data_IF_079072959029
#
_entry.id   IF_079072959029
#
_cell.length_a   1.000
_cell.length_b   1.000
_cell.length_c   1.000
_cell.angle_alpha   90.00
_cell.angle_beta   90.00
_cell.angle_gamma   90.00
#
_symmetry.space_group_name_H-M   'P 1'
#
loop_
_entity.id
_entity.type
_entity.pdbx_description
1 polymer ?
#
# COMPACT_ATOMS: atom_id res chain seq x y z
N UNK A 1 6.20 17.02 -6.19
CA UNK A 1 5.01 17.26 -5.00
C UNK A 1 3.55 16.23 -5.75
N UNK A 2 3.16 15.91 -4.05
CA UNK A 2 1.54 15.38 -4.14
C UNK A 2 0.74 16.67 -3.32
N UNK A 3 -0.09 17.27 -4.02
CA UNK A 3 -0.94 18.00 -4.02
C UNK A 3 -1.73 18.07 -3.16
N UNK A 4 -2.51 16.84 -3.28
CA UNK A 4 -3.95 16.20 -2.54
C UNK A 4 -4.04 14.75 -2.84
N UNK A 5 -4.87 14.05 -1.97
CA UNK A 5 -5.51 12.52 -2.44
C UNK A 5 -6.87 12.70 -1.95
N UNK A 6 -7.84 11.72 -2.58
CA UNK A 6 -8.82 11.92 -2.21
C UNK A 6 -9.29 10.70 -1.24
N UNK A 7 -9.58 10.72 -0.25
CA UNK A 7 -9.82 10.05 0.87
C UNK A 7 -8.65 9.76 1.98
N UNK A 8 -8.57 8.46 1.69
CA UNK A 8 -7.67 8.01 2.71
C UNK A 8 -6.81 6.58 1.36
N UNK A 9 -5.52 6.09 1.99
CA UNK A 9 -5.16 4.71 1.40
C UNK A 9 -4.36 3.98 2.32
N UNK A 10 -4.22 2.48 2.13
CA UNK A 10 -3.38 2.15 2.84
C UNK A 10 -2.59 1.33 2.28
N UNK A 11 -1.19 1.42 2.40
CA UNK A 11 -0.07 1.00 1.77
C UNK A 11 0.86 -0.14 2.71
N UNK A 12 1.59 -1.07 2.59
CA UNK A 12 2.51 -2.00 3.28
C UNK A 12 3.58 -1.97 2.26
N UNK A 13 4.44 -2.09 3.07
CA UNK A 13 5.67 -2.97 3.12
C UNK A 13 6.11 -4.26 4.07
N UNK A 14 6.88 -5.05 3.37
CA UNK A 14 6.76 -6.37 3.89
C UNK A 14 7.07 -7.50 3.85
N UNK A 15 7.47 -8.68 4.47
CA UNK A 15 7.71 -10.17 4.32
C UNK A 15 6.78 -11.11 4.79
N UNK A 16 6.16 -12.00 3.73
CA UNK A 16 5.62 -13.06 4.58
C UNK A 16 6.32 -14.11 5.08
N UNK A 17 6.25 -14.48 6.53
CA UNK A 17 6.87 -15.81 7.31
C UNK A 17 6.27 -16.73 7.55
N UNK A 18 6.71 -17.72 6.84
CA UNK A 18 6.00 -19.16 6.93
C UNK A 18 5.98 -19.87 8.89
N UNK A 19 4.76 -20.14 8.98
CA UNK A 19 4.98 -20.21 10.43
C UNK A 19 6.04 -21.16 11.21
N UNK A 20 6.38 -22.31 10.05
CA UNK A 20 6.91 -23.70 10.10
C UNK A 20 7.75 -23.92 8.93
N UNK A 21 9.16 -24.81 9.05
CA UNK A 21 9.78 -25.15 7.93
C UNK A 21 8.86 -26.06 7.23
N UNK A 22 8.71 -26.07 5.97
CA UNK A 22 7.78 -27.13 4.87
C UNK A 22 6.57 -26.75 4.49
N UNK A 23 6.20 -25.75 5.03
CA UNK A 23 5.12 -24.72 4.70
C UNK A 23 5.38 -24.70 3.19
N UNK A 24 4.07 -24.83 2.30
CA UNK A 24 4.21 -24.54 0.99
C UNK A 24 3.68 -23.38 0.57
N UNK A 25 2.32 -22.94 1.85
CA UNK A 25 1.68 -21.97 0.71
C UNK A 25 1.16 -21.70 2.67
N UNK A 26 0.60 -20.12 2.54
CA UNK A 26 0.16 -19.47 3.57
C UNK A 26 -0.59 -18.52 2.93
N UNK A 27 -1.49 -17.96 3.99
CA UNK A 27 -2.21 -16.63 3.51
C UNK A 27 -1.47 -15.31 4.58
N UNK A 28 -1.33 -14.25 4.23
CA UNK A 28 -1.26 -13.22 4.70
C UNK A 28 -2.10 -11.92 4.73
N UNK A 29 -2.47 -11.43 5.99
CA UNK A 29 -3.75 -10.72 5.98
C UNK A 29 -3.58 -9.45 6.71
N UNK A 30 -4.26 -8.30 5.97
CA UNK A 30 -3.90 -6.80 6.64
C UNK A 30 -5.82 -6.58 6.40
N UNK A 31 -5.95 -6.12 7.68
CA UNK A 31 -7.57 -5.89 8.11
C UNK A 31 -7.72 -4.58 9.22
N UNK A 32 -8.67 -3.42 8.89
CA UNK A 32 -8.75 -2.67 9.40
C UNK A 32 -10.24 -2.40 9.74
N UNK A 33 -10.25 -1.90 10.84
CA UNK A 33 -12.21 -1.45 11.65
C UNK A 33 -12.44 -0.16 11.85
N UNK A 34 -12.69 0.66 10.84
CA UNK A 34 -13.18 2.05 11.38
C UNK A 34 -13.94 2.58 12.31
N UNK A 35 -13.69 3.69 13.03
CA UNK A 35 -14.58 4.03 13.94
C UNK A 35 -16.16 4.28 13.85
N UNK A 36 -16.31 4.27 12.66
CA UNK A 36 -17.85 4.01 12.33
C UNK A 36 -18.29 2.18 12.12
N UNK A 37 -17.38 1.82 12.61
CA UNK A 37 -17.96 0.08 12.61
C UNK A 37 -17.67 -0.36 11.27
N UNK A 38 -17.06 -0.01 10.13
CA UNK A 38 -17.52 -0.29 8.98
C UNK A 38 -15.85 -1.26 9.40
N UNK A 39 -15.23 -2.28 8.01
CA UNK A 39 -14.29 -3.03 7.98
C UNK A 39 -14.01 -3.32 6.61
N UNK A 40 -12.33 -3.34 6.70
CA UNK A 40 -12.08 -3.63 5.31
C UNK A 40 -10.78 -4.86 5.73
N UNK A 41 -10.48 -5.63 4.49
CA UNK A 41 -9.86 -6.86 4.28
C UNK A 41 -9.04 -7.18 3.36
N UNK A 42 -7.98 -7.60 3.17
CA UNK A 42 -7.43 -8.27 2.41
C UNK A 42 -6.52 -9.32 2.51
N UNK A 43 -6.54 -10.55 1.99
CA UNK A 43 -5.68 -11.50 2.15
C UNK A 43 -4.86 -11.94 1.06
N UNK A 44 -3.71 -12.61 0.94
CA UNK A 44 -3.12 -12.62 -0.06
C UNK A 44 -2.86 -14.03 -0.19
N UNK A 45 -2.66 -14.43 -1.09
CA UNK A 45 -2.15 -15.75 -1.04
C UNK A 45 -0.83 -16.29 -1.37
N UNK A 46 0.03 -16.65 -0.68
CA UNK A 46 1.56 -16.73 -1.14
C UNK A 46 2.02 -18.08 -1.16
N UNK A 47 2.87 -18.58 -2.43
CA UNK A 47 3.15 -19.94 -2.30
C UNK A 47 4.58 -19.69 -2.52
N UNK A 48 5.20 -21.07 -2.21
CA UNK A 48 6.37 -21.10 -2.73
C UNK A 48 6.66 -21.56 -4.56
N UNK A 49 7.68 -21.86 -4.93
CA UNK A 49 7.81 -21.32 -6.00
C UNK A 49 7.00 -22.59 -6.79
N UNK A 50 6.35 -22.49 -7.72
CA UNK A 50 5.61 -23.26 -8.93
C UNK A 50 5.57 -22.88 -10.56
N UNK A 51 6.49 -24.10 -11.30
CA UNK A 51 6.26 -23.68 -12.69
C UNK A 51 5.04 -24.44 -13.40
N UNK A 52 4.95 -24.04 -14.82
CA UNK A 52 4.55 -25.06 -15.82
C UNK A 52 4.72 -26.48 -15.80
N UNK A 53 4.18 -27.35 -15.81
CA UNK A 53 4.65 -28.51 -16.15
C UNK A 53 3.63 -28.91 -17.24
N UNK A 54 3.88 -29.86 -18.56
CA UNK A 54 3.00 -30.74 -19.51
C UNK A 54 2.44 -31.51 -18.98
N UNK A 55 1.12 -31.97 -19.21
CA UNK A 55 0.61 -32.70 -18.73
C UNK A 55 -0.32 -33.33 -20.37
N UNK A 56 -1.09 -34.85 -20.02
CA UNK A 56 -2.07 -35.13 -20.92
C UNK A 56 -2.67 -34.21 -21.53
N UNK A 57 -3.02 -33.36 -20.33
CA UNK A 57 -4.17 -32.02 -21.20
C UNK A 57 -4.01 -30.70 -21.19
N UNK A 58 -2.68 -31.06 -21.32
CA UNK A 58 -1.69 -29.55 -21.84
C UNK A 58 -0.71 -29.01 -20.57
N UNK A 59 -1.28 -28.03 -20.14
CA UNK A 59 0.00 -27.69 -19.09
C UNK A 59 -1.02 -27.27 -17.74
N UNK A 60 0.04 -27.83 -16.60
CA UNK A 60 -0.80 -27.65 -15.28
C UNK A 60 0.54 -26.63 -14.76
N UNK A 61 0.03 -26.36 -13.33
CA UNK A 61 1.42 -26.43 -12.34
C UNK A 61 2.32 -27.47 -11.52
N UNK A 62 3.05 -27.32 -11.08
CA UNK A 62 3.84 -28.07 -10.24
C UNK A 62 3.22 -28.24 -8.94
N UNK A 63 3.13 -28.88 -7.97
CA UNK A 63 3.57 -28.32 -6.52
C UNK A 63 4.36 -27.61 -6.23
N UNK A 64 3.88 -26.59 -5.83
CA UNK A 64 4.79 -25.40 -4.88
C UNK A 64 5.80 -26.07 -3.56
N UNK A 65 7.21 -25.54 -3.97
CA UNK A 65 8.45 -25.49 -2.90
C UNK A 65 8.10 -25.53 -1.80
N UNK A 66 8.89 -25.73 -0.71
CA UNK A 66 9.14 -25.13 0.48
C UNK A 66 9.52 -23.81 0.04
N UNK A 67 7.67 -23.05 1.05
CA UNK A 67 8.62 -21.24 1.29
C UNK A 67 9.27 -21.06 2.23
N UNK A 68 9.93 -19.92 1.86
CA UNK A 68 10.50 -19.54 2.69
C UNK A 68 10.12 -17.74 3.11
N UNK A 69 10.39 -17.13 4.01
CA UNK A 69 10.12 -15.70 3.66
C UNK A 69 10.39 -14.81 2.16
N UNK A 70 9.27 -14.22 2.00
CA UNK A 70 9.12 -13.94 0.53
C UNK A 70 8.52 -12.14 1.06
N UNK A 71 9.39 -11.53 0.57
CA UNK A 71 9.34 -10.25 0.13
C UNK A 71 7.75 -9.62 -0.68
N UNK A 72 7.10 -8.79 -0.19
CA UNK A 72 5.68 -8.79 -1.00
C UNK A 72 5.75 -7.52 -1.92
N UNK A 73 6.59 -7.95 -2.93
CA UNK A 73 6.54 -7.23 -4.35
C UNK A 73 5.93 -7.46 -5.29
N UNK A 74 5.51 -6.42 -6.05
CA UNK A 74 5.44 -7.20 -7.21
C UNK A 74 5.67 -7.74 -7.99
N UNK A 75 7.13 -8.23 -8.31
CA UNK A 75 8.30 -9.25 -8.79
C UNK A 75 7.52 -10.58 -8.84
N UNK A 76 7.13 -10.55 -7.24
CA UNK A 76 6.26 -12.02 -7.12
C UNK A 76 4.65 -12.09 -7.71
N UNK A 77 4.36 -11.09 -7.62
CA UNK A 77 2.90 -11.29 -8.27
C UNK A 77 2.69 -11.48 -9.92
N UNK A 78 1.37 -11.59 -10.07
CA UNK A 78 1.44 -11.72 -11.78
C UNK A 78 1.64 -10.46 -12.52
N UNK A 79 1.78 -11.24 -13.67
CA UNK A 79 2.47 -10.20 -14.66
C UNK A 79 3.49 -10.45 -15.54
N UNK A 80 4.10 -9.31 -15.79
CA UNK A 80 5.69 -9.38 -16.46
C UNK A 80 5.63 -9.55 -18.15
N UNK A 81 6.47 -9.89 -18.70
CA UNK A 81 6.42 -10.16 -20.19
C UNK A 81 6.64 -11.35 -20.45
N UNK A 82 6.20 -11.48 -21.51
CA UNK A 82 6.11 -12.46 -22.60
C UNK A 82 6.74 -12.14 -24.03
N UNK A 83 8.26 -12.57 -23.90
CA UNK A 83 9.04 -12.39 -24.90
C UNK A 83 9.13 -12.41 -26.22
N UNK A 84 8.88 -13.96 -26.36
CA UNK A 84 8.15 -15.11 -27.56
C UNK A 84 7.65 -14.03 -27.88
N UNK A 85 6.33 -13.36 -27.50
CA UNK A 85 5.28 -12.88 -28.34
C UNK A 85 5.19 -11.45 -28.30
N UNK A 86 6.51 -10.41 -27.61
CA UNK A 86 6.26 -9.34 -27.57
C UNK A 86 4.91 -8.54 -26.95
N UNK A 87 4.96 -9.22 -25.48
CA UNK A 87 3.86 -8.97 -25.17
C UNK A 87 3.96 -8.70 -23.31
N UNK A 88 3.76 -7.66 -23.03
CA UNK A 88 3.95 -6.67 -21.84
C UNK A 88 2.61 -7.06 -21.23
N UNK A 89 2.41 -7.15 -19.74
CA UNK A 89 1.09 -6.80 -18.62
C UNK A 89 1.29 -5.51 -18.22
N UNK A 90 0.87 -4.46 -18.98
CA UNK A 90 0.79 -3.09 -18.59
C UNK A 90 -0.02 -2.83 -16.70
N UNK A 91 -0.66 -4.35 -16.73
CA UNK A 91 -0.91 -3.83 -14.98
C UNK A 91 -0.03 -4.14 -14.22
N UNK A 92 1.36 -4.84 -14.66
CA UNK A 92 2.48 -4.86 -13.46
C UNK A 92 3.28 -5.72 -14.28
N UNK A 93 4.71 -4.77 -14.97
CA UNK A 93 5.36 -4.89 -15.98
C UNK A 93 6.32 -5.72 -15.82
N UNK A 94 6.71 -5.61 -14.20
CA UNK A 94 7.97 -6.54 -13.37
C UNK A 94 7.53 -8.03 -12.63
N UNK A 95 5.85 -7.95 -12.99
CA UNK A 95 5.06 -9.39 -12.37
C UNK A 95 6.09 -10.33 -12.90
N UNK A 96 5.71 -12.01 -13.12
CA UNK A 96 5.95 -13.02 -13.41
C UNK A 96 4.60 -13.95 -13.46
N UNK A 97 4.84 -14.75 -14.66
CA UNK A 97 3.99 -15.54 -15.07
C UNK A 97 2.84 -15.22 -15.90
N UNK A 98 2.98 -14.29 -16.46
CA UNK A 98 2.05 -13.79 -17.57
C UNK A 98 2.14 -14.10 -19.02
N UNK A 99 1.22 -15.04 -19.43
CA UNK A 99 1.58 -15.41 -20.85
C UNK A 99 0.22 -15.54 -21.76
N UNK A 100 0.66 -14.96 -23.24
CA UNK A 100 -0.12 -13.93 -23.74
C UNK A 100 -1.03 -15.30 -24.40
N UNK A 101 -2.32 -14.93 -24.42
CA UNK A 101 -3.50 -16.39 -24.55
C UNK A 101 -3.37 -17.26 -23.95
N UNK A 102 -2.30 -17.40 -22.91
CA UNK A 102 -2.51 -18.96 -21.77
C UNK A 102 -1.32 -19.67 -22.62
N UNK A 103 -0.50 -19.14 -23.46
CA UNK A 103 0.90 -19.88 -24.39
C UNK A 103 1.76 -20.13 -23.23
N UNK A 104 1.56 -21.22 -22.16
CA UNK A 104 3.16 -21.23 -21.44
C UNK A 104 4.05 -22.24 -22.41
N UNK A 105 4.98 -21.77 -21.44
CA UNK A 105 6.47 -23.44 -21.67
C UNK A 105 6.65 -24.35 -20.37
N UNK A 106 6.95 -25.70 -20.34
CA UNK A 106 7.49 -25.97 -19.29
C UNK A 106 8.34 -25.68 -18.86
N UNK A 107 8.52 -25.38 -17.26
CA UNK A 107 9.52 -24.75 -16.72
C UNK A 107 9.21 -22.89 -16.41
N UNK A 108 8.46 -22.31 -16.79
CA UNK A 108 8.00 -21.41 -16.69
C UNK A 108 7.27 -20.97 -15.62
N UNK A 109 7.93 -19.68 -14.57
CA UNK A 109 7.19 -19.94 -13.35
C UNK A 109 6.15 -18.96 -13.33
N UNK A 110 5.35 -19.64 -12.28
CA UNK A 110 3.62 -19.25 -11.61
C UNK A 110 4.36 -17.67 -10.52
N UNK A 111 3.16 -17.15 -10.73
CA UNK A 111 3.47 -15.76 -9.37
C UNK A 111 2.93 -16.97 -8.00
N UNK A 112 3.97 -15.95 -6.94
CA UNK A 112 4.39 -16.29 -5.63
C UNK A 112 3.06 -15.57 -4.90
N UNK A 113 2.59 -14.60 -4.94
CA UNK A 113 1.87 -13.40 -4.65
C UNK A 113 0.22 -13.70 -5.54
N UNK A 114 -0.50 -13.77 -4.93
CA UNK A 114 -1.67 -14.12 -5.56
C UNK A 114 -2.92 -13.79 -5.12
N UNK A 115 -4.54 -13.20 -5.37
CA UNK A 115 -5.70 -13.05 -4.61
C UNK A 115 -6.50 -13.40 -5.43
N UNK A 116 -7.48 -14.24 -4.66
CA UNK A 116 -8.53 -15.01 -4.80
C UNK A 116 -8.81 -16.30 -4.16
N UNK A 117 -9.85 -17.06 -3.75
CA UNK A 117 -10.09 -18.22 -3.41
C UNK A 117 -9.49 -19.73 -3.47
N UNK A 118 -8.50 -19.51 -4.63
CA UNK A 118 -7.28 -20.09 -5.02
C UNK A 118 -6.33 -19.58 -6.06
N UNK A 119 -4.87 -20.45 -5.98
CA UNK A 119 -3.85 -20.49 -6.78
C UNK A 119 -4.41 -20.28 -8.64
N UNK A 120 -3.77 -19.82 -9.32
CA UNK A 120 -3.64 -20.10 -10.58
C UNK A 120 -3.59 -21.95 -10.74
N UNK A 121 -4.10 -22.40 -11.54
CA UNK A 121 -3.88 -23.37 -12.42
C UNK A 121 -4.16 -23.94 -13.75
N UNK A 122 -4.66 -22.52 -14.41
CA UNK A 122 -4.87 -23.22 -16.01
C UNK A 122 -3.93 -21.82 -16.19
N UNK A 123 -2.80 -21.64 -17.38
CA UNK A 123 -2.79 -20.97 -18.23
C UNK A 123 -3.54 -19.70 -18.80
N UNK A 124 -4.71 -20.22 -18.88
CA UNK A 124 -5.62 -18.86 -19.21
C UNK A 124 -5.84 -18.20 -18.19
N UNK A 125 -5.79 -18.15 -17.02
CA UNK A 125 -6.09 -17.62 -15.85
C UNK A 125 -5.18 -16.34 -15.87
N UNK A 126 -5.73 -14.96 -16.13
CA UNK A 126 -5.35 -13.91 -16.18
C UNK A 126 -5.23 -12.98 -15.21
N UNK A 127 -5.42 -13.12 -13.48
CA UNK A 127 -5.79 -12.30 -12.36
C UNK A 127 -5.01 -11.06 -12.50
N UNK A 128 -6.09 -10.08 -11.68
CA UNK A 128 -5.17 -8.99 -10.87
C UNK A 128 -3.76 -9.01 -10.44
N UNK A 129 -2.65 -8.14 -10.74
CA UNK A 129 -1.73 -8.28 -9.80
C UNK A 129 -2.02 -7.90 -8.44
N UNK A 130 -1.88 -8.86 -7.61
CA UNK A 130 -1.72 -9.07 -5.87
C UNK A 130 -0.89 -8.51 -5.34
N UNK A 131 -0.84 -7.18 -4.45
CA UNK A 131 0.31 -6.59 -3.68
C UNK A 131 -0.48 -5.35 -2.68
N UNK A 132 -0.18 -4.97 -1.71
CA UNK A 132 -0.13 -3.94 -0.75
C UNK A 132 0.80 -2.59 -0.94
N UNK A 133 1.41 -3.00 -1.55
CA UNK A 133 2.33 -1.64 -1.96
C UNK A 133 2.26 -0.56 -3.18
N UNK A 134 2.94 0.50 -3.41
CA UNK A 134 2.52 1.44 -4.55
C UNK A 134 2.69 0.94 -5.53
N UNK A 135 1.72 1.12 -6.70
CA UNK A 135 1.60 1.18 -7.57
C UNK A 135 2.08 2.41 -8.49
N UNK A 136 3.46 1.85 -9.49
CA UNK A 136 4.00 3.34 -10.06
C UNK A 136 2.73 4.19 -10.72
N UNK A 137 3.12 5.11 -11.20
CA UNK A 137 2.03 6.70 -12.25
C UNK A 137 2.48 5.37 -13.49
N UNK A 138 3.34 5.34 -13.51
CA UNK A 138 3.40 4.83 -15.36
C UNK A 138 2.98 3.32 -16.13
N UNK A 139 2.01 2.91 -14.66
CA UNK A 139 1.71 1.38 -14.80
C UNK A 139 0.04 1.93 -15.27
N UNK A 140 -0.40 0.68 -15.73
CA UNK A 140 -1.98 0.90 -16.88
C UNK A 140 -2.84 1.36 -15.91
N UNK A 141 -2.99 0.94 -14.14
CA UNK A 141 -3.94 1.22 -12.93
C UNK A 141 -3.96 2.72 -13.10
N UNK A 142 -2.89 3.16 -12.69
CA UNK A 142 -2.87 4.49 -12.83
C UNK A 142 -2.60 5.28 -13.89
N UNK A 143 -2.17 5.11 -14.72
CA UNK A 143 -2.02 5.46 -16.07
C UNK A 143 -3.58 5.85 -16.82
N UNK A 144 -4.52 4.76 -16.19
CA UNK A 144 -5.81 5.18 -16.87
C UNK A 144 -6.69 6.08 -15.69
N UNK A 145 -5.87 6.93 -14.80
CA UNK A 145 -6.60 7.86 -14.02
C UNK A 145 -5.85 9.37 -14.43
N UNK A 146 -4.80 9.50 -15.30
CA UNK A 146 -4.34 10.60 -15.89
C UNK A 146 -4.74 10.81 -17.42
N UNK A 147 -6.22 10.06 -17.63
CA UNK A 147 -6.83 10.72 -18.79
C UNK A 147 -6.65 12.27 -18.92
N UNK A 148 -6.37 12.72 -20.07
CA UNK A 148 -6.39 14.23 -20.31
C UNK A 148 -4.93 14.77 -20.13
N UNK A 149 -3.60 14.12 -19.88
CA UNK A 149 -2.54 14.95 -19.16
C UNK A 149 -1.78 15.42 -20.54
N UNK A 150 -1.74 16.55 -20.67
CA UNK A 150 -1.34 17.28 -22.02
C UNK A 150 0.58 17.32 -21.60
N UNK A 151 0.85 16.46 -22.42
CA UNK A 151 2.40 16.82 -22.34
C UNK A 151 3.22 17.76 -23.19
N UNK A 152 2.54 18.48 -24.25
CA UNK A 152 2.53 19.92 -24.82
C UNK A 152 2.76 20.62 -23.69
N UNK A 153 1.95 21.14 -23.09
CA UNK A 153 1.88 22.07 -22.00
C UNK A 153 2.49 21.59 -20.44
N UNK A 154 2.89 21.04 -20.71
CA UNK A 154 4.52 20.25 -19.53
C UNK A 154 5.54 21.14 -20.24
N UNK A 155 5.97 20.26 -21.28
CA UNK A 155 7.11 20.89 -22.23
C UNK A 155 7.15 22.45 -22.38
N UNK A 156 6.11 23.33 -22.45
CA UNK A 156 5.96 24.59 -22.49
C UNK A 156 5.93 25.52 -21.49
N UNK A 157 6.06 24.59 -20.05
CA UNK A 157 5.94 24.95 -19.05
C UNK A 157 4.29 25.52 -18.17
N UNK A 158 3.03 24.68 -18.71
CA UNK A 158 1.96 24.77 -18.30
C UNK A 158 1.75 23.78 -17.62
N UNK A 159 0.23 23.82 -16.86
CA UNK A 159 0.02 23.08 -16.26
C UNK A 159 -0.51 21.83 -17.25
N UNK A 160 0.24 20.66 -17.12
CA UNK A 160 -0.29 19.47 -17.77
C UNK A 160 -1.82 19.26 -17.40
N UNK A 161 -2.28 19.27 -16.71
CA UNK A 161 -3.77 18.72 -15.77
C UNK A 161 -5.01 19.68 -16.27
N UNK A 162 -5.85 18.66 -16.75
CA UNK A 162 -6.68 19.09 -17.27
C UNK A 162 -7.81 20.12 -16.53
N UNK A 163 -8.79 20.62 -16.36
CA UNK A 163 -9.47 21.21 -15.61
C UNK A 163 -10.05 19.79 -14.04
N UNK A 164 -10.34 18.82 -14.98
CA UNK A 164 -11.22 18.27 -14.22
C UNK A 164 -10.42 17.02 -14.06
N UNK A 165 -9.07 16.68 -13.27
CA UNK A 165 -8.63 16.17 -13.14
C UNK A 165 -9.05 14.49 -11.95
N UNK A 166 -9.23 13.35 -12.59
CA UNK A 166 -9.53 12.42 -11.33
C UNK A 166 -8.86 12.62 -9.99
N UNK A 167 -10.31 12.92 -8.76
CA UNK A 167 -10.10 12.79 -7.54
C UNK A 167 -8.47 12.31 -6.99
N UNK A 168 -8.65 10.70 -7.55
CA UNK A 168 -7.60 9.84 -7.57
C UNK A 168 -6.13 10.01 -7.75
N UNK A 169 -6.32 10.88 -8.95
CA UNK A 169 -4.84 11.05 -9.87
C UNK A 169 -3.69 10.64 -8.76
N UNK A 170 -3.20 10.99 -7.90
CA UNK A 170 -2.34 11.28 -6.89
C UNK A 170 -2.47 9.85 -5.55
N UNK A 171 -3.66 9.01 -5.47
CA UNK A 171 -3.84 7.92 -5.06
C UNK A 171 -2.52 6.78 -5.79
N UNK A 172 -1.84 6.28 -4.40
CA UNK A 172 -1.08 5.12 -5.52
C UNK A 172 -1.21 3.77 -4.56
N UNK A 173 -2.14 3.44 -3.63
CA UNK A 173 -2.42 2.47 -3.18
C UNK A 173 -3.26 1.35 -4.22
N UNK A 174 -3.42 0.38 -4.49
CA UNK A 174 -3.91 -0.12 -5.13
C UNK A 174 -5.47 -0.01 -4.74
N UNK A 175 -6.51 0.16 -5.99
CA UNK A 175 -8.12 0.65 -5.75
C UNK A 175 -8.48 -0.12 -4.16
N UNK A 176 -8.55 -1.46 -4.25
CA UNK A 176 -9.04 -2.10 -3.18
C UNK A 176 -8.42 -1.85 -1.38
N UNK A 177 -7.18 -0.81 -1.61
CA UNK A 177 -7.09 -0.10 -0.33
C UNK A 177 -7.02 2.08 -0.20
N UNK A 178 -7.84 1.88 -1.39
CA UNK A 178 -8.24 2.93 -1.37
C UNK A 178 -9.67 3.56 -0.18
N UNK A 179 -9.91 4.17 0.66
CA UNK A 179 -11.32 4.73 1.52
C UNK A 179 -11.75 5.76 1.20
N UNK A 180 -13.06 6.14 1.27
CA UNK A 180 -13.36 7.48 0.61
C UNK A 180 -12.92 8.46 1.52
N UNK A 181 -13.16 7.72 3.30
CA UNK A 181 -12.96 8.98 4.03
C UNK A 181 -11.36 9.23 4.50
N UNK A 182 -10.95 10.08 5.17
CA UNK A 182 -9.65 10.75 6.03
C UNK A 182 -9.68 9.56 6.65
N UNK A 183 -8.57 8.77 7.28
CA UNK A 183 -7.88 8.58 8.85
C UNK A 183 -8.54 9.57 9.63
N UNK A 184 -8.81 8.67 10.91
CA UNK A 184 -9.32 9.50 12.36
C UNK A 184 -8.53 9.25 13.39
N UNK A 185 -8.01 8.21 13.21
CA UNK A 185 -7.14 8.03 14.18
C UNK A 185 -7.83 6.83 15.26
N UNK A 186 -7.55 6.12 16.13
CA UNK A 186 -8.14 5.07 16.75
C UNK A 186 -8.91 3.85 15.90
N UNK A 187 -8.71 3.79 14.50
CA UNK A 187 -8.84 2.59 13.53
C UNK A 187 -8.05 1.26 13.97
N UNK A 188 -8.52 0.25 13.94
CA UNK A 188 -7.88 -1.06 14.64
C UNK A 188 -7.83 -1.49 13.57
N UNK A 189 -6.23 -1.78 13.11
CA UNK A 189 -5.18 -2.43 12.47
C UNK A 189 -5.35 -3.84 12.98
N UNK A 190 -5.25 -4.94 12.09
CA UNK A 190 -4.84 -6.27 12.30
C UNK A 190 -3.63 -6.63 11.11
N UNK A 191 -2.68 -7.34 11.60
CA UNK A 191 -1.68 -8.19 10.57
C UNK A 191 -1.17 -9.25 10.72
N UNK A 192 -1.64 -10.66 9.86
CA UNK A 192 -0.76 -11.53 10.09
C UNK A 192 -0.11 -12.16 8.85
N UNK A 193 0.66 -12.80 9.44
CA UNK A 193 1.84 -13.59 8.64
C UNK A 193 2.57 -12.65 8.51
N UNK A 194 3.36 -11.61 8.74
CA UNK A 194 4.38 -10.76 8.74
C UNK A 194 5.03 -10.84 9.36
N UNK A 195 4.80 -11.55 11.21
CA UNK A 195 6.10 -11.34 11.97
C UNK A 195 6.30 -12.95 11.83
N UNK A 196 7.71 -13.18 12.12
CA UNK A 196 8.40 -14.74 12.45
C UNK A 196 8.21 -14.94 13.00
N UNK A 197 7.77 -14.67 14.74
CA UNK A 197 7.83 -14.61 15.87
C UNK A 197 6.40 -14.81 16.49
N UNK A 198 5.43 -14.20 15.64
CA UNK A 198 4.06 -14.41 15.83
C UNK A 198 3.04 -15.00 14.58
N UNK A 199 2.95 -16.21 14.66
CA UNK A 199 1.79 -16.79 14.17
C UNK A 199 0.78 -16.18 14.17
N UNK A 200 0.17 -15.82 15.22
CA UNK A 200 -1.06 -15.25 14.90
C UNK A 200 -1.36 -14.14 14.34
N UNK A 201 -2.72 -13.08 14.48
CA UNK A 201 -2.75 -11.96 13.68
C UNK A 201 -1.62 -10.80 15.28
N UNK A 202 -1.36 -9.82 14.74
CA UNK A 202 -1.21 -8.17 15.72
C UNK A 202 -1.89 -7.55 15.35
N UNK A 203 -2.09 -6.66 16.58
CA UNK A 203 -3.54 -5.58 16.97
C UNK A 203 -3.04 -4.56 17.21
N UNK A 204 -3.49 -3.43 16.64
CA UNK A 204 -2.62 -2.18 17.24
C UNK A 204 -3.99 -1.24 16.66
N UNK A 205 -4.03 0.06 17.54
CA UNK A 205 -4.79 0.76 17.82
C UNK A 205 -3.88 2.01 16.89
N UNK A 206 -4.55 2.55 15.80
CA UNK A 206 -3.80 3.56 14.90
C UNK A 206 -3.99 4.80 16.31
N UNK A 207 -2.54 5.00 16.47
CA UNK A 207 -2.65 6.55 17.47
C UNK A 207 -3.39 7.53 16.76
N UNK A 208 -3.78 8.63 17.90
CA UNK A 208 -4.70 9.51 17.65
C UNK A 208 -3.80 11.13 17.20
N UNK A 209 -3.14 11.28 16.88
CA UNK A 209 -2.43 12.61 16.97
C UNK A 209 -2.61 13.06 15.94
N UNK A 210 -3.30 14.69 16.13
CA UNK A 210 -4.01 15.57 15.20
C UNK A 210 -3.11 16.79 15.32
N UNK A 211 -1.88 16.67 14.13
CA UNK A 211 -1.06 17.57 14.41
C UNK A 211 -2.04 19.23 13.49
N UNK A 212 -1.48 20.18 14.34
CA UNK A 212 -1.93 20.99 13.89
C UNK A 212 -1.02 21.99 12.97
N UNK A 213 -1.98 22.71 11.93
CA UNK A 213 -0.87 23.48 11.19
C UNK A 213 -1.44 25.09 10.63
N UNK A 214 -0.70 25.99 10.34
CA UNK A 214 -1.25 27.15 10.44
C UNK A 214 -0.15 28.06 9.19
N UNK A 215 -1.36 28.84 8.19
CA UNK A 215 -0.60 29.48 7.30
C UNK A 215 -0.71 30.53 7.87
N UNK A 216 0.85 31.29 7.70
CA UNK A 216 1.09 32.71 8.17
C UNK A 216 1.47 33.97 7.30
N UNK A 217 0.68 34.54 6.81
CA UNK A 217 1.18 35.85 5.53
C UNK A 217 0.43 37.08 6.41
N UNK A 218 1.35 37.83 5.95
CA UNK A 218 1.17 39.49 6.50
C UNK A 218 0.87 39.34 8.58
N UNK A 219 1.63 38.73 9.03
CA UNK A 219 1.08 38.27 10.09
C UNK A 219 0.13 37.92 10.74
N UNK A 220 -0.96 37.27 9.84
CA UNK A 220 -2.05 36.75 10.05
C UNK A 220 -2.06 35.11 10.14
N UNK A 221 -2.37 34.64 11.36
CA UNK A 221 -2.77 32.93 11.23
C UNK A 221 -3.48 32.44 10.77
N UNK A 222 -3.93 31.67 9.87
CA UNK A 222 -5.05 31.30 9.21
C UNK A 222 -4.88 29.55 9.89
N UNK A 223 -5.67 29.26 10.65
CA UNK A 223 -5.08 27.47 10.64
C UNK A 223 -6.13 26.50 9.30
N UNK A 224 -4.97 25.70 8.91
CA UNK A 224 -5.13 24.85 8.09
C UNK A 224 -5.95 22.97 8.66
N UNK A 225 -6.96 22.55 7.99
CA UNK A 225 -7.86 21.60 8.23
C UNK A 225 -6.53 20.59 7.05
N UNK A 226 -6.28 19.47 8.12
CA UNK A 226 -4.90 18.92 7.81
C UNK A 226 -6.04 17.75 7.62
N UNK A 227 -5.98 16.70 6.42
CA UNK A 227 -6.50 15.52 6.20
C UNK A 227 -5.47 14.27 6.37
N UNK A 228 -5.72 13.47 7.55
CA UNK A 228 -4.55 11.95 6.97
C UNK A 228 -5.43 11.08 6.18
N UNK A 229 -5.14 11.40 5.37
CA UNK A 229 -4.86 10.60 3.45
C UNK A 229 -3.48 9.18 3.52
N UNK A 230 -3.42 8.66 4.19
CA UNK A 230 -2.23 7.40 4.32
C UNK A 230 -1.83 6.79 5.64
N UNK A 231 -2.29 5.74 5.57
CA UNK A 231 -1.40 5.25 6.70
C UNK A 231 -0.25 3.96 5.75
N UNK A 232 1.12 4.02 6.37
CA UNK A 232 1.82 3.55 5.93
C UNK A 232 2.22 2.52 7.10
N UNK A 233 2.61 0.91 6.65
CA UNK A 233 2.99 0.07 7.56
C UNK A 233 4.34 -0.80 6.94
N UNK A 234 5.42 -0.56 7.47
CA UNK A 234 6.83 -1.58 7.18
C UNK A 234 6.82 -2.19 8.10
N UNK A 235 6.33 -3.46 7.67
CA UNK A 235 6.76 -4.85 8.97
C UNK A 235 8.20 -5.40 9.35
N UNK A 236 8.62 -5.02 8.44
CA UNK A 236 10.22 -5.86 8.51
C UNK A 236 10.88 -4.79 9.56
N UNK A 237 10.42 -3.54 9.29
CA UNK A 237 11.18 -2.21 10.27
C UNK A 237 10.49 -2.26 11.46
N UNK A 238 8.73 -2.63 11.88
CA UNK A 238 7.66 -2.59 12.70
C UNK A 238 7.90 -1.06 12.62
N UNK A 239 7.81 -0.76 12.01
CA UNK A 239 7.31 1.06 11.86
C UNK A 239 5.67 1.12 11.19
N UNK A 240 4.79 2.00 11.59
CA UNK A 240 3.75 2.40 11.17
C UNK A 240 3.95 4.31 10.79
N UNK A 241 3.40 4.90 9.82
CA UNK A 241 3.07 6.16 9.35
C UNK A 241 1.80 6.30 9.06
N UNK A 242 1.38 7.40 10.05
CA UNK A 242 0.03 8.59 9.56
C UNK A 242 0.39 9.69 8.81
N UNK A 243 0.26 9.45 7.73
CA UNK A 243 0.12 11.09 6.93
C UNK A 243 -0.83 11.76 6.66
N UNK A 244 -0.18 13.66 6.71
CA UNK A 244 -1.16 13.86 7.07
C UNK A 244 -0.70 15.42 5.60
N UNK A 245 -2.26 15.69 4.86
CA UNK A 245 -1.82 16.63 3.80
C UNK A 245 -2.87 17.55 4.27
N UNK A 246 -2.26 18.78 3.56
CA UNK A 246 -3.37 19.96 3.10
C UNK A 246 -2.81 20.30 1.69
N UNK A 247 -3.33 20.85 0.86
CA UNK A 247 -3.82 21.90 -0.39
C UNK A 247 -3.53 22.97 0.01
N UNK A 248 -2.81 24.02 -0.32
CA UNK A 248 -2.61 25.41 0.24
C UNK A 248 -3.01 26.19 -1.43
N UNK A 249 -4.25 26.53 -1.59
CA UNK A 249 -4.23 27.56 -2.97
C UNK A 249 -3.46 28.43 -2.52
N UNK A 250 -2.99 29.02 -3.97
CA UNK A 250 -2.16 29.58 -3.84
C UNK A 250 -1.37 30.31 -5.00
N UNK A 251 -2.37 31.97 -5.76
CA UNK A 251 -2.47 32.42 -6.85
C UNK A 251 -0.97 32.86 -7.73
N UNK A 252 -0.36 32.16 -8.62
CA UNK A 252 1.32 32.37 -8.76
C UNK A 252 1.01 34.04 -9.52
N UNK A 253 0.13 35.36 -9.12
CA UNK A 253 0.40 36.31 -9.21
C UNK A 253 0.69 36.80 -7.77
N UNK A 254 0.39 36.00 -6.61
CA UNK A 254 0.77 36.70 -5.43
C UNK A 254 2.06 36.72 -5.00
N UNK A 255 2.67 37.65 -4.94
CA UNK A 255 4.26 37.76 -4.82
C UNK A 255 4.05 37.87 -3.00
N UNK A 256 3.48 37.88 -1.77
CA UNK A 256 3.08 37.64 -0.89
C UNK A 256 4.25 36.00 -0.38
N UNK A 257 5.25 36.62 0.77
CA UNK A 257 5.56 35.51 1.42
C UNK A 257 4.68 34.78 2.52
N UNK A 258 4.88 33.35 2.55
CA UNK A 258 3.81 32.75 3.43
C UNK A 258 4.54 32.10 4.18
N UNK A 259 4.49 31.60 5.63
CA UNK A 259 5.11 30.22 5.86
C UNK A 259 3.99 29.56 6.41
N UNK A 260 4.30 28.44 6.59
CA UNK A 260 3.79 27.03 6.95
C UNK A 260 3.87 26.80 8.14
N UNK A 261 3.57 26.70 9.20
CA UNK A 261 3.75 26.27 10.86
C UNK A 261 3.39 25.25 11.48
N UNK A 262 4.13 23.99 11.38
CA UNK A 262 3.57 23.06 12.19
C UNK A 262 3.92 22.53 13.52
N UNK A 263 2.93 22.69 14.10
CA UNK A 263 2.84 22.36 15.74
C UNK A 263 2.77 21.01 15.77
N UNK A 264 4.17 20.11 16.81
CA UNK A 264 3.74 18.79 16.92
C UNK A 264 2.46 19.01 17.60
N UNK A 265 1.95 17.32 17.79
CA UNK A 265 0.39 17.19 18.25
C UNK A 265 1.35 17.17 19.81
N UNK A 266 -0.03 17.71 20.75
CA UNK A 266 0.05 17.13 22.70
C UNK A 266 -0.11 15.93 22.54
N UNK A 267 1.27 15.54 23.31
CA UNK A 267 1.14 14.36 23.43
C UNK A 267 0.11 14.16 24.79
N UNK A 268 -0.99 13.35 24.87
CA UNK A 268 -1.67 12.68 25.83
C UNK A 268 -0.85 11.82 26.98
N UNK A 269 -0.05 11.44 27.03
CA UNK A 269 0.60 10.41 27.19
C UNK A 269 1.97 11.00 28.23
N UNK A 270 1.80 11.71 29.03
CA UNK A 270 2.61 11.59 30.30
C UNK A 270 1.13 11.84 31.51
N UNK A 271 0.92 10.58 31.52
CA UNK A 271 -0.38 10.13 33.00
C UNK A 271 0.20 9.04 32.81
N UNK A 272 0.50 8.79 34.55
CA UNK A 272 1.09 7.53 35.30
C UNK A 272 2.36 7.10 35.08
N UNK A 273 3.33 7.22 35.87
CA UNK A 273 3.47 6.27 36.97
C UNK A 273 4.95 6.59 37.95
N UNK A 274 4.83 7.52 38.54
CA UNK A 274 5.75 7.03 39.86
C UNK A 274 5.03 6.69 40.86
N UNK A 275 5.36 5.64 41.66
CA UNK A 275 4.83 4.96 43.25
C UNK A 275 6.16 6.12 44.11
N UNK A 276 5.64 7.52 44.53
CA UNK A 276 6.04 7.66 46.31
C UNK A 276 6.98 6.56 46.66
N UNK A 277 7.67 5.80 46.69
CA UNK A 277 8.18 4.83 47.78
C UNK A 277 9.53 5.87 49.11
N UNK A 278 8.32 6.75 49.89
CA UNK A 278 8.72 6.61 51.11
C UNK A 278 9.56 5.81 51.63
N UNK A 279 10.84 5.62 51.52
CA UNK A 279 11.67 4.89 52.64
C UNK A 279 12.77 5.98 53.24
N UNK A 280 12.18 6.10 54.58
CA UNK A 280 13.19 6.39 55.40
C UNK A 280 13.25 5.42 56.07
N UNK A 281 14.88 5.08 56.13
CA UNK A 281 15.18 4.39 56.97
C UNK A 281 16.18 4.94 58.23
N UNK A 282 15.91 5.89 59.25
CA UNK A 282 17.33 6.24 60.44
C UNK A 282 16.43 6.31 61.61
N UNK A 283 16.86 5.89 63.28
CA UNK A 283 18.10 5.06 63.79
C UNK A 283 17.18 3.84 64.34
#
# INVERSE_FOLDING_TARGET
MVPFKAGAEFLLSGTAHPPKAGVRAMEVEAALRFNDGSQWRKTLLIAGERQWKKNLLGAAPTDAKALGPLPLRYEHAFGGVDDKRDKVDKRNPVGRGFAHRGRVEPGQPLPQIERGPRFIVRPTEQPEPAGYGPIPSHWQPRLEEQKGFDLKALEDGHCPYPRNVSASLFNCAPKDQRFPQAFQGGEQLSLRGFFPDHPGAVELELPQPTPEAFLVIDNRWQPLTLQCDTLQVDTDAGELYLVWRVGIPWPVSDPREAWVLVQAPHSQAEHETEPHAEQEVTA
#
